data_IF_191522902945
#
_entry.id   IF_191522902945
#
_cell.length_a   1.000
_cell.length_b   1.000
_cell.length_c   1.000
_cell.angle_alpha   90.00
_cell.angle_beta   90.00
_cell.angle_gamma   90.00
#
_symmetry.space_group_name_H-M   'P 1'
#
loop_
_entity.id
_entity.type
_entity.pdbx_description
1 polymer ?
#
# COMPACT_ATOMS: atom_id res chain seq x y z
N UNK A 1 -14.51 29.88 16.32
CA UNK A 1 -14.25 28.44 16.75
C UNK A 1 -15.07 27.17 16.32
N UNK A 2 -15.97 27.11 16.35
CA UNK A 2 -16.82 26.17 15.62
C UNK A 2 -17.25 25.97 14.11
N UNK A 3 -16.78 27.04 13.38
CA UNK A 3 -16.73 26.31 12.03
C UNK A 3 -15.21 25.97 11.34
N UNK A 4 -14.35 25.92 12.53
CA UNK A 4 -12.93 25.00 12.01
C UNK A 4 -12.80 23.59 12.14
N UNK A 5 -14.32 23.15 13.26
CA UNK A 5 -14.18 21.68 13.44
C UNK A 5 -15.20 21.33 12.66
N UNK A 6 -16.01 21.77 11.75
CA UNK A 6 -16.74 21.04 10.87
C UNK A 6 -16.49 20.89 9.83
N UNK A 7 -15.41 21.90 9.47
CA UNK A 7 -14.72 21.94 8.46
C UNK A 7 -13.42 20.61 8.39
N UNK A 8 -12.73 20.27 9.22
CA UNK A 8 -12.00 19.33 9.51
C UNK A 8 -12.45 17.88 9.87
N UNK A 9 -14.09 17.71 10.00
CA UNK A 9 -14.45 16.57 10.12
C UNK A 9 -14.80 16.01 8.90
N UNK A 10 -15.37 16.92 7.75
CA UNK A 10 -15.67 16.33 6.56
C UNK A 10 -14.34 16.29 5.16
N UNK A 11 -13.33 17.04 6.12
CA UNK A 11 -11.98 16.93 5.37
C UNK A 11 -11.30 15.32 5.68
N UNK A 12 -11.57 15.19 7.20
CA UNK A 12 -11.33 13.51 7.67
C UNK A 12 -12.10 12.60 6.40
N UNK A 13 -13.61 12.76 6.43
CA UNK A 13 -14.47 11.88 5.98
C UNK A 13 -13.86 11.70 4.62
N UNK A 14 -13.70 12.68 3.78
CA UNK A 14 -12.99 12.47 2.47
C UNK A 14 -11.90 12.25 2.14
N UNK A 15 -11.11 12.14 2.95
CA UNK A 15 -10.20 11.56 3.24
C UNK A 15 -10.01 9.65 3.36
N UNK A 16 -10.87 9.57 4.38
CA UNK A 16 -11.14 8.00 4.85
C UNK A 16 -12.34 7.44 3.36
N UNK A 17 -12.91 8.59 2.26
CA UNK A 17 -13.83 7.67 1.44
C UNK A 17 -12.81 7.24 0.10
N UNK A 18 -11.44 8.06 0.30
CA UNK A 18 -10.37 8.04 -0.91
C UNK A 18 -9.55 6.94 0.08
N UNK A 19 -8.97 6.66 0.97
CA UNK A 19 -8.55 5.18 1.47
C UNK A 19 -9.10 4.19 1.48
N UNK A 20 -10.45 4.31 1.50
CA UNK A 20 -11.58 3.26 1.16
C UNK A 20 -11.05 2.39 -0.84
N UNK A 21 -11.67 3.86 -1.27
CA UNK A 21 -11.40 3.93 -2.78
C UNK A 21 -9.97 3.49 -3.39
N UNK A 22 -8.53 4.05 -3.14
CA UNK A 22 -7.37 3.51 -3.23
C UNK A 22 -7.48 2.03 -3.50
N UNK A 23 -7.79 1.37 -2.34
CA UNK A 23 -7.72 -0.01 -2.02
C UNK A 23 -8.65 -0.72 -3.21
N UNK A 24 -9.76 -0.57 -3.05
CA UNK A 24 -11.08 -0.80 -3.77
C UNK A 24 -10.58 -1.37 -5.22
N UNK A 25 -9.94 0.21 -5.60
CA UNK A 25 -9.77 -0.01 -7.04
C UNK A 25 -8.34 -0.84 -7.59
N UNK A 26 -7.57 -0.81 -6.64
CA UNK A 26 -6.12 -1.17 -6.82
C UNK A 26 -5.80 -2.63 -6.68
N UNK A 27 -7.04 -3.20 -5.54
CA UNK A 27 -7.58 -4.80 -5.79
C UNK A 27 -8.31 -5.32 -7.22
N UNK A 28 -8.80 -4.07 -8.27
CA UNK A 28 -9.74 -4.48 -9.10
C UNK A 28 -8.06 -5.15 -10.09
N UNK A 29 -6.94 -5.02 -10.24
CA UNK A 29 -5.98 -5.58 -11.08
C UNK A 29 -5.27 -6.44 -10.89
N UNK A 30 -6.20 -7.31 -9.91
CA UNK A 30 -5.40 -8.70 -9.42
C UNK A 30 -6.08 -9.16 -10.49
N UNK A 31 -7.59 -9.83 -10.34
CA UNK A 31 -8.44 -10.08 -11.39
C UNK A 31 -8.11 -9.49 -12.98
N UNK A 32 -7.91 -8.71 -12.78
CA UNK A 32 -7.60 -8.10 -14.46
C UNK A 32 -6.67 -8.97 -15.02
N UNK A 33 -5.61 -9.07 -14.32
CA UNK A 33 -4.48 -9.45 -14.48
C UNK A 33 -4.32 -11.05 -15.23
N UNK A 34 -5.49 -11.93 -14.65
CA UNK A 34 -5.54 -13.07 -14.80
C UNK A 34 -6.56 -12.95 -16.13
N UNK A 35 -7.88 -12.25 -16.33
CA UNK A 35 -8.52 -12.16 -17.20
C UNK A 35 -7.63 -11.38 -18.60
N UNK A 36 -6.58 -10.78 -18.27
CA UNK A 36 -5.39 -10.36 -19.70
C UNK A 36 -4.46 -11.25 -19.87
N UNK A 37 -4.05 -12.20 -18.91
CA UNK A 37 -3.84 -13.86 -19.13
C UNK A 37 -4.12 -14.55 -19.89
N UNK A 38 -5.62 -14.60 -19.62
CA UNK A 38 -5.96 -15.71 -20.48
C UNK A 38 -6.55 -15.14 -22.01
N UNK A 39 -6.94 -13.92 -22.38
CA UNK A 39 -7.08 -13.57 -23.15
C UNK A 39 -6.13 -13.22 -24.08
N UNK A 40 -4.90 -12.46 -23.48
CA UNK A 40 -3.85 -12.18 -24.28
C UNK A 40 -2.91 -13.30 -24.29
N UNK A 41 -3.07 -14.59 -23.80
CA UNK A 41 -2.59 -15.80 -23.96
C UNK A 41 -0.95 -15.63 -23.29
N UNK A 42 -0.95 -14.79 -22.12
CA UNK A 42 0.26 -14.17 -21.41
C UNK A 42 0.78 -14.94 -20.78
N UNK A 43 2.13 -15.73 -20.64
CA UNK A 43 2.96 -15.94 -19.41
C UNK A 43 2.45 -15.85 -18.02
N UNK A 44 2.24 -16.80 -17.11
CA UNK A 44 2.57 -16.18 -15.26
C UNK A 44 3.27 -15.02 -15.12
N UNK A 45 4.10 -15.11 -15.72
CA UNK A 45 5.21 -13.87 -15.32
C UNK A 45 4.92 -12.52 -16.07
N UNK A 46 4.52 -12.52 -17.52
CA UNK A 46 3.53 -11.13 -17.60
C UNK A 46 2.05 -11.25 -17.51
N UNK A 47 1.40 -11.96 -16.83
CA UNK A 47 0.15 -11.45 -15.90
C UNK A 47 0.65 -11.15 -14.63
N UNK A 48 1.36 -10.85 -14.36
CA UNK A 48 1.80 -10.31 -13.10
C UNK A 48 2.59 -8.40 -13.19
N UNK A 49 2.90 -8.35 -14.41
CA UNK A 49 3.25 -7.27 -15.10
C UNK A 49 2.24 -5.94 -14.69
N UNK A 50 0.70 -5.99 -14.73
CA UNK A 50 -0.33 -5.42 -14.07
C UNK A 50 0.52 -5.23 -12.59
N UNK A 51 0.49 -5.70 -12.26
CA UNK A 51 0.68 -5.15 -10.45
C UNK A 51 2.49 -4.86 -10.18
N UNK A 52 3.47 -5.45 -11.37
CA UNK A 52 4.67 -4.65 -10.92
C UNK A 52 4.24 -2.96 -11.82
N UNK A 53 3.83 -3.11 -12.50
CA UNK A 53 3.63 -1.41 -13.52
C UNK A 53 2.71 -0.36 -12.18
N UNK A 54 2.03 -0.79 -11.31
CA UNK A 54 1.74 -0.15 -9.63
C UNK A 54 3.07 0.28 -9.04
N UNK A 55 3.69 -0.40 -8.78
CA UNK A 55 5.24 -0.40 -8.23
C UNK A 55 6.23 0.59 -8.74
N UNK A 56 6.47 0.44 -10.20
CA UNK A 56 7.01 0.83 -10.83
C UNK A 56 6.52 2.07 -11.08
N UNK A 57 5.07 3.18 -10.98
CA UNK A 57 4.63 3.86 -11.27
C UNK A 57 4.55 4.78 -9.87
N UNK A 58 5.10 4.02 -8.66
CA UNK A 58 5.37 5.19 -7.18
C UNK A 58 6.70 5.44 -7.57
N UNK A 59 7.65 4.22 -8.35
CA UNK A 59 8.91 4.96 -8.30
C UNK A 59 9.29 6.22 -9.09
N UNK A 60 8.37 6.42 -10.17
CA UNK A 60 8.40 7.42 -11.16
C UNK A 60 7.78 8.79 -10.70
N UNK A 61 6.45 8.77 -9.75
CA UNK A 61 5.64 9.28 -9.90
C UNK A 61 5.90 9.92 -8.03
N UNK A 62 6.40 9.32 -7.30
CA UNK A 62 6.44 9.67 -5.66
C UNK A 62 7.64 11.02 -5.12
N UNK A 63 8.55 11.43 -5.97
CA UNK A 63 9.06 12.62 -6.23
C UNK A 63 8.21 13.87 -6.61
N UNK A 64 7.66 13.69 -7.87
CA UNK A 64 6.50 14.52 -8.69
C UNK A 64 5.84 14.80 -8.29
N UNK A 65 4.98 13.80 -7.77
CA UNK A 65 3.78 13.72 -6.88
C UNK A 65 3.95 14.71 -5.74
N UNK A 66 5.02 14.39 -4.85
CA UNK A 66 5.34 15.55 -3.81
C UNK A 66 5.62 16.99 -4.20
N UNK A 67 6.07 17.04 -5.18
CA UNK A 67 6.22 18.75 -5.92
C UNK A 67 5.12 18.71 -6.45
N UNK A 68 3.96 18.47 -6.67
CA UNK A 68 2.75 18.74 -6.78
C UNK A 68 1.95 18.95 -5.93
N UNK A 69 2.33 18.53 -4.81
CA UNK A 69 1.31 18.76 -3.68
C UNK A 69 1.75 19.89 -2.86
N UNK A 70 3.32 19.93 -2.79
CA UNK A 70 3.54 21.08 -2.01
C UNK A 70 3.55 22.34 -2.81
N UNK A 71 3.03 22.72 -4.36
CA UNK A 71 2.90 23.66 -5.33
C UNK A 71 1.42 23.83 -5.26
N UNK A 72 0.24 22.68 -5.74
CA UNK A 72 -0.85 22.66 -5.89
C UNK A 72 -1.82 22.46 -4.69
N UNK A 73 -1.05 22.13 -3.88
CA UNK A 73 -1.99 21.56 -2.41
C UNK A 73 -2.63 20.67 -2.94
N UNK A 74 -3.26 19.82 -1.06
CA UNK A 74 -3.91 18.49 -1.15
C UNK A 74 -4.79 18.25 -2.10
N UNK A 75 -5.82 19.47 -2.21
CA UNK A 75 -7.00 19.62 -2.81
C UNK A 75 -7.07 19.19 -4.73
N UNK A 76 -6.30 20.24 -5.40
CA UNK A 76 -5.62 19.89 -6.80
C UNK A 76 -5.00 18.82 -6.79
N UNK A 77 -3.97 18.20 -6.03
CA UNK A 77 -3.46 16.95 -6.32
C UNK A 77 -4.31 15.85 -6.06
N UNK A 78 -5.17 15.82 -5.50
CA UNK A 78 -6.25 14.75 -5.45
C UNK A 78 -7.12 14.84 -6.11
N UNK A 79 -7.46 15.81 -6.67
CA UNK A 79 -8.47 16.34 -8.53
C UNK A 79 -7.35 15.40 -9.56
N UNK A 80 -6.51 15.72 -9.58
CA UNK A 80 -5.30 15.64 -10.57
C UNK A 80 -5.15 13.90 -10.34
N UNK A 81 -4.65 13.12 -9.40
CA UNK A 81 -5.03 12.16 -9.25
C UNK A 81 -6.05 10.93 -9.46
N UNK A 82 -7.28 11.34 -8.84
CA UNK A 82 -8.38 10.84 -9.44
C UNK A 82 -8.29 11.18 -10.54
N UNK A 83 -8.71 12.42 -11.52
CA UNK A 83 -8.78 12.45 -12.97
C UNK A 83 -7.64 11.37 -14.00
N UNK A 84 -6.09 11.15 -13.01
CA UNK A 84 -5.30 10.08 -13.75
C UNK A 84 -5.80 8.85 -13.75
N UNK A 85 -6.09 8.78 -12.56
CA UNK A 85 -7.21 7.15 -12.11
C UNK A 85 -8.27 7.03 -13.04
N UNK A 86 -9.24 7.75 -13.63
CA UNK A 86 -10.26 7.57 -14.47
C UNK A 86 -9.41 7.31 -15.81
N UNK A 87 -8.84 8.11 -16.36
CA UNK A 87 -7.53 8.03 -17.46
C UNK A 87 -7.24 6.38 -17.32
N UNK A 88 -6.83 6.28 -16.23
CA UNK A 88 -5.29 4.92 -16.36
C UNK A 88 -6.90 3.78 -16.48
N UNK A 89 -7.77 3.72 -15.81
CA UNK A 89 -9.16 2.76 -16.07
C UNK A 89 -9.68 2.81 -17.09
N UNK A 90 -9.91 3.89 -17.91
CA UNK A 90 -10.22 3.97 -19.48
C UNK A 90 -9.13 3.58 -20.31
N UNK A 91 -7.92 3.97 -20.47
CA UNK A 91 -7.17 3.21 -20.92
C UNK A 91 -6.60 1.47 -21.07
N UNK A 92 -7.35 0.82 -19.85
CA UNK A 92 -7.54 -0.70 -19.51
C UNK A 92 -8.52 -1.22 -20.45
N UNK A 93 -9.58 -0.36 -20.10
CA UNK A 93 -10.81 -0.74 -20.79
C UNK A 93 -10.83 -0.73 -22.14
N UNK A 94 -10.18 0.30 -23.16
CA UNK A 94 -9.76 0.53 -23.92
C UNK A 94 -8.87 -0.62 -24.84
N UNK A 95 -8.27 -1.67 -23.87
CA UNK A 95 -7.20 -2.53 -24.22
C UNK A 95 -8.16 -3.64 -24.70
N UNK A 96 -9.32 -3.81 -23.99
CA UNK A 96 -10.04 -5.05 -24.36
C UNK A 96 -10.78 -5.00 -25.45
N UNK A 97 -11.15 -3.44 -26.06
CA UNK A 97 -11.60 -3.13 -27.49
C UNK A 97 -10.00 -3.59 -28.77
N UNK A 98 -9.62 -3.27 -28.35
CA UNK A 98 -8.03 -3.42 -29.37
C UNK A 98 -7.35 -4.32 -29.04
N UNK A 99 -7.64 -5.22 -28.10
CA UNK A 99 -7.33 -6.57 -28.13
C UNK A 99 -5.56 -6.64 -27.43
N UNK A 100 -4.57 -5.74 -26.98
CA UNK A 100 -3.66 -5.27 -26.70
C UNK A 100 -3.22 -5.46 -25.47
N UNK A 101 -2.38 -6.16 -24.84
CA UNK A 101 -1.58 -6.20 -23.44
C UNK A 101 -0.85 -5.16 -23.07
N UNK A 102 -0.25 -5.12 -24.36
CA UNK A 102 0.92 -3.58 -23.93
C UNK A 102 -0.09 -2.26 -23.34
N UNK A 103 -1.06 -2.06 -23.82
CA UNK A 103 -2.27 -0.48 -24.05
C UNK A 103 -2.87 -0.93 -22.03
N UNK A 104 -3.09 -2.38 -21.77
CA UNK A 104 -3.64 -2.95 -20.47
C UNK A 104 -1.89 -2.43 -19.51
N UNK A 105 -0.86 -3.21 -19.79
CA UNK A 105 -0.24 -2.27 -18.85
C UNK A 105 0.39 -0.86 -18.41
N UNK A 106 0.01 -0.50 -19.58
CA UNK A 106 -0.03 1.03 -19.51
C UNK A 106 -0.86 1.65 -18.72
N UNK A 107 -2.10 1.26 -19.09
CA UNK A 107 -3.45 1.84 -18.11
C UNK A 107 -3.06 1.27 -16.79
N UNK A 108 -2.68 0.16 -16.55
CA UNK A 108 -1.98 -0.08 -14.78
C UNK A 108 -1.30 0.79 -14.35
N UNK A 109 0.26 1.26 -15.38
CA UNK A 109 1.19 2.45 -15.17
C UNK A 109 0.42 3.33 -14.65
N UNK A 110 -0.78 3.97 -15.58
CA UNK A 110 -1.07 5.45 -15.66
C UNK A 110 -2.00 5.34 -14.68
N UNK A 111 -2.93 4.60 -13.78
CA UNK A 111 -3.85 3.75 -12.39
C UNK A 111 -2.56 4.53 -11.40
N UNK A 112 -1.84 3.54 -11.44
CA UNK A 112 -0.30 3.54 -10.48
C UNK A 112 -0.10 5.09 -10.01
N UNK A 113 -0.24 5.45 -10.92
CA UNK A 113 0.35 7.16 -10.42
C UNK A 113 -0.77 7.62 -9.80
N UNK A 114 -2.36 7.63 -10.04
CA UNK A 114 -3.46 7.88 -9.75
C UNK A 114 -3.26 7.54 -7.45
N UNK A 115 -2.65 6.33 -7.72
CA UNK A 115 -2.62 5.61 -6.57
C UNK A 115 -1.57 6.26 -5.59
N UNK A 116 -0.46 7.06 -6.08
CA UNK A 116 0.81 6.86 -5.44
C UNK A 116 0.27 8.37 -5.07
N UNK A 117 -0.17 9.18 -5.73
CA UNK A 117 -0.89 10.42 -5.55
C UNK A 117 -1.75 11.11 -4.75
N UNK A 118 -2.72 9.79 -4.85
CA UNK A 118 -3.80 9.84 -3.56
C UNK A 118 -3.16 9.31 -1.98
N UNK A 119 -2.13 8.68 -2.31
CA UNK A 119 -1.40 8.01 -1.33
C UNK A 119 -0.89 9.59 -0.12
N UNK A 120 0.46 10.05 -1.12
CA UNK A 120 0.82 11.63 -0.94
C UNK A 120 -0.25 12.42 -0.15
N UNK A 121 -1.78 12.42 -0.58
CA UNK A 121 -2.85 13.50 0.02
C UNK A 121 -3.05 12.46 1.03
N UNK A 122 -3.69 11.30 1.29
CA UNK A 122 -4.31 10.99 2.65
C UNK A 122 -3.69 10.66 3.76
N UNK A 123 -2.14 10.38 3.45
CA UNK A 123 -1.67 9.80 4.77
C UNK A 123 -0.94 10.91 5.63
N UNK A 124 -0.35 12.09 4.93
CA UNK A 124 0.26 13.33 5.66
C UNK A 124 -1.12 13.84 6.08
N UNK A 125 -2.11 14.10 5.38
CA UNK A 125 -3.58 15.24 5.84
C UNK A 125 -4.21 14.56 6.65
N UNK A 126 -4.38 13.21 6.78
CA UNK A 126 -5.12 12.64 8.03
C UNK A 126 -4.05 12.33 8.89
N UNK A 127 -2.68 12.72 9.34
CA UNK A 127 -1.45 12.51 9.88
C UNK A 127 -1.75 14.02 10.60
N UNK A 128 -1.83 15.30 10.20
CA UNK A 128 -1.83 16.68 10.34
C UNK A 128 -3.29 16.95 11.33
N UNK A 129 -4.51 16.46 10.47
CA UNK A 129 -5.80 16.91 10.59
C UNK A 129 -5.96 16.45 12.52
N UNK A 130 -4.95 15.35 12.61
CA UNK A 130 -4.88 14.36 13.93
C UNK A 130 -4.05 15.22 14.94
N UNK A 131 -3.07 15.96 14.67
CA UNK A 131 -2.74 17.28 15.50
C UNK A 131 -1.29 16.23 15.70
N UNK A 132 -0.99 15.04 14.48
CA UNK A 132 0.05 14.42 14.82
C UNK A 132 0.41 13.60 15.83
N UNK A 133 1.69 12.87 16.01
CA UNK A 133 1.80 11.98 17.27
C UNK A 133 0.82 10.91 17.18
N UNK A 134 0.44 10.69 18.96
CA UNK A 134 -0.50 9.77 18.84
C UNK A 134 -2.31 9.55 18.19
N UNK A 135 -2.65 10.70 18.43
CA UNK A 135 -4.03 11.11 17.42
C UNK A 135 -3.95 11.09 15.84
N UNK A 136 -2.70 11.69 14.98
CA UNK A 136 -2.49 11.41 13.76
C UNK A 136 -2.67 9.93 13.79
N UNK A 137 -1.21 9.52 14.23
CA UNK A 137 -1.51 7.70 13.87
C UNK A 137 -2.66 6.86 13.91
N UNK A 138 -3.52 7.35 15.00
CA UNK A 138 -4.95 6.71 14.77
C UNK A 138 -5.33 7.13 13.95
N UNK A 139 -5.88 8.34 13.38
CA UNK A 139 -6.17 8.66 12.03
C UNK A 139 -5.84 7.83 11.21
N UNK A 140 -4.50 7.45 10.61
CA UNK A 140 -3.89 7.13 9.66
C UNK A 140 -4.50 5.68 9.79
N UNK A 141 -4.43 4.91 11.07
CA UNK A 141 -4.88 3.80 11.29
C UNK A 141 -6.09 3.53 10.33
N UNK A 142 -6.93 4.38 11.17
CA UNK A 142 -8.15 4.32 10.92
C UNK A 142 -8.80 4.32 9.28
N UNK A 143 -8.09 5.01 8.53
CA UNK A 143 -7.62 4.84 7.43
C UNK A 143 -7.12 3.45 6.39
N UNK A 144 -6.03 3.01 7.22
CA UNK A 144 -5.26 1.95 6.56
C UNK A 144 -6.63 0.71 6.70
N UNK A 145 -7.48 0.31 8.25
CA UNK A 145 -8.51 0.06 8.45
C UNK A 145 -9.69 0.20 7.21
N UNK A 146 -10.23 1.28 6.31
CA UNK A 146 -10.90 1.87 5.32
C UNK A 146 -10.43 0.98 4.02
N UNK A 147 -8.83 1.48 4.33
CA UNK A 147 -8.16 0.76 3.60
C UNK A 147 -8.70 -0.88 3.04
N UNK A 148 -8.45 -1.57 4.01
CA UNK A 148 -8.18 -3.11 4.13
C UNK A 148 -9.87 -3.50 3.62
N UNK A 149 -10.59 -2.70 4.52
CA UNK A 149 -12.33 -3.30 3.88
C UNK A 149 -12.53 -2.99 2.43
N UNK A 150 -11.94 -1.76 1.42
CA UNK A 150 -11.74 -1.88 0.46
C UNK A 150 -10.75 -2.66 -0.76
N UNK A 151 -10.36 -3.10 -0.04
CA UNK A 151 -9.62 -4.44 -0.13
C UNK A 151 -10.38 -5.93 -0.62
N UNK A 152 -10.88 -5.98 0.80
CA UNK A 152 -11.67 -7.17 0.89
C UNK A 152 -12.96 -6.90 -0.10
N UNK A 153 -13.63 -6.43 -0.20
CA UNK A 153 -14.76 -6.02 -0.88
C UNK A 153 -14.66 -5.91 -2.66
N UNK A 154 -13.53 -5.53 -2.50
CA UNK A 154 -13.38 -5.57 -4.16
C UNK A 154 -13.47 -6.91 -4.58
N UNK A 155 -12.87 -7.56 -4.41
CA UNK A 155 -13.14 -9.01 -5.26
C UNK A 155 -14.26 -9.59 -5.08
N UNK A 156 -14.75 -9.07 -4.26
CA UNK A 156 -16.59 -10.06 -3.70
C UNK A 156 -17.29 -8.89 -4.98
N UNK A 157 -17.11 -7.85 -5.04
CA UNK A 157 -18.15 -6.76 -5.76
C UNK A 157 -17.74 -7.30 -7.36
N UNK A 158 -16.61 -7.67 -7.43
CA UNK A 158 -16.09 -7.50 -9.39
C UNK A 158 -16.67 -9.48 -9.28
N UNK A 159 -16.25 -9.94 -8.53
CA UNK A 159 -17.40 -11.68 -8.29
C UNK A 159 -18.77 -11.69 -8.82
N UNK A 160 -19.59 -10.54 -8.67
CA UNK A 160 -20.67 -10.55 -8.01
C UNK A 160 -20.98 -9.74 -9.72
N UNK A 161 -20.18 -8.65 -10.21
CA UNK A 161 -20.40 -8.11 -11.13
C UNK A 161 -20.11 -9.33 -12.76
N UNK A 162 -19.13 -9.69 -12.52
CA UNK A 162 -17.96 -10.42 -13.70
C UNK A 162 -18.68 -12.03 -13.53
N UNK A 163 -19.14 -12.71 -12.51
CA UNK A 163 -19.48 -13.81 -11.94
C UNK A 163 -17.76 -14.51 -12.30
N UNK A 164 -18.02 -15.77 -12.14
CA UNK A 164 -16.56 -17.00 -11.77
C UNK A 164 -15.67 -16.21 -13.11
N UNK A 165 -14.17 -15.74 -13.07
CA UNK A 165 -13.66 -15.59 -13.92
C UNK A 165 -13.07 -16.87 -14.10
N UNK A 166 -13.36 -17.49 -15.26
CA UNK A 166 -12.62 -18.66 -16.62
C UNK A 166 -12.24 -18.23 -17.34
N UNK A 167 -11.35 -19.07 -17.76
CA UNK A 167 -10.56 -19.06 -19.18
C UNK A 167 -10.92 -18.34 -20.31
N UNK A 168 -12.04 -18.21 -20.18
CA UNK A 168 -13.03 -17.33 -21.86
C UNK A 168 -13.08 -16.23 -21.38
N UNK A 169 -12.82 -15.77 -19.79
CA UNK A 169 -13.51 -14.50 -19.52
C UNK A 169 -12.60 -13.40 -20.03
N UNK A 170 -13.00 -12.40 -20.94
CA UNK A 170 -12.48 -11.38 -21.81
C UNK A 170 -13.15 -10.20 -21.27
N UNK A 171 -12.13 -9.19 -21.38
CA UNK A 171 -12.07 -7.53 -20.92
C UNK A 171 -13.53 -6.96 -21.35
N UNK A 172 -14.06 -7.56 -22.66
CA UNK A 172 -15.36 -7.02 -22.98
C UNK A 172 -16.34 -7.43 -21.63
N UNK A 173 -16.61 -8.72 -21.29
CA UNK A 173 -16.94 -9.07 -20.15
C UNK A 173 -16.83 -8.98 -18.80
N UNK A 174 -15.45 -8.35 -18.17
CA UNK A 174 -14.93 -7.43 -17.52
C UNK A 174 -15.69 -6.08 -17.43
N UNK A 175 -15.70 -5.08 -18.71
CA UNK A 175 -16.14 -4.10 -18.88
C UNK A 175 -17.21 -2.95 -17.96
N UNK A 176 -17.72 -3.98 -17.19
CA UNK A 176 -18.59 -3.35 -16.47
C UNK A 176 -18.29 -3.07 -15.07
N UNK A 177 -17.46 -4.25 -14.86
CA UNK A 177 -16.77 -3.90 -13.61
C UNK A 177 -15.74 -2.54 -13.73
N UNK A 178 -15.21 -1.83 -14.76
CA UNK A 178 -14.08 -1.45 -15.43
C UNK A 178 -14.84 -0.03 -14.87
N UNK A 179 -16.03 0.20 -15.94
CA UNK A 179 -17.30 1.07 -15.86
C UNK A 179 -17.47 1.69 -14.00
N UNK A 180 -18.23 1.12 -13.31
CA UNK A 180 -18.46 0.77 -11.86
C UNK A 180 -16.95 1.60 -11.39
N UNK A 181 -15.67 1.20 -11.49
CA UNK A 181 -14.42 1.14 -10.72
C UNK A 181 -14.60 3.15 -11.56
N UNK A 182 -14.35 3.39 -12.77
CA UNK A 182 -14.66 4.63 -13.45
C UNK A 182 -15.72 4.99 -12.93
N UNK A 183 -16.71 5.34 -12.73
CA UNK A 183 -18.05 5.71 -12.14
C UNK A 183 -17.74 6.43 -10.38
N UNK A 184 -17.19 5.31 -9.84
CA UNK A 184 -15.86 5.87 -8.58
C UNK A 184 -15.35 6.84 -8.52
N UNK A 185 -14.09 6.54 -9.30
CA UNK A 185 -13.72 8.03 -9.63
C UNK A 185 -14.00 9.27 -9.84
N UNK A 186 -15.04 8.88 -11.02
CA UNK A 186 -15.85 10.45 -11.36
C UNK A 186 -16.85 10.87 -9.99
N UNK A 187 -17.35 10.07 -9.04
CA UNK A 187 -17.86 10.39 -7.88
C UNK A 187 -17.06 11.28 -6.94
N UNK A 188 -15.70 10.08 -6.61
CA UNK A 188 -14.51 10.71 -6.23
C UNK A 188 -14.16 12.37 -6.37
N UNK A 189 -13.86 12.52 -7.70
CA UNK A 189 -13.59 13.92 -8.20
C UNK A 189 -14.87 15.00 -7.83
N UNK A 190 -16.14 14.38 -7.71
CA UNK A 190 -16.94 15.51 -7.97
C UNK A 190 -16.84 15.86 -6.01
N UNK A 191 -17.22 15.03 -4.72
CA UNK A 191 -16.59 14.90 -3.61
C UNK A 191 -15.48 15.40 -3.36
N UNK A 192 -14.61 15.12 -3.47
CA UNK A 192 -12.99 16.16 -3.91
C UNK A 192 -13.16 18.03 -4.25
N UNK A 193 -13.78 17.67 -5.45
CA UNK A 193 -14.07 19.37 -6.01
C UNK A 193 -14.66 19.87 -5.08
N UNK A 194 -15.97 19.76 -4.32
CA UNK A 194 -16.77 20.28 -3.36
C UNK A 194 -16.64 20.20 -1.78
N UNK A 195 -15.49 19.51 -1.89
CA UNK A 195 -14.77 19.34 -0.34
C UNK A 195 -14.11 20.73 -0.35
N UNK A 196 -14.39 21.08 1.07
CA UNK A 196 -12.91 22.14 1.78
C UNK A 196 -12.63 21.27 2.55
N UNK A 197 -10.60 21.52 1.28
CA UNK A 197 -9.53 20.50 2.38
C UNK A 197 -8.48 21.52 2.63
N UNK A 198 -8.61 21.49 3.95
CA UNK A 198 -7.45 22.50 4.37
C UNK A 198 -5.89 22.24 3.87
N UNK A 199 -5.25 23.28 3.78
CA UNK A 199 -3.89 23.23 2.98
C UNK A 199 -2.57 23.38 3.70
N UNK A 200 -2.82 22.74 4.79
CA UNK A 200 -1.42 22.63 5.61
C UNK A 200 0.13 23.49 5.45
N UNK A 201 0.25 22.33 4.45
CA UNK A 201 1.43 22.37 3.52
C UNK A 201 1.88 22.94 2.33
N UNK A 202 1.04 23.93 1.74
CA UNK A 202 1.24 24.32 0.35
C UNK A 202 1.85 25.58 0.63
N UNK A 203 3.16 25.48 -0.63
CA UNK A 203 4.19 26.53 -0.98
C UNK A 203 3.40 28.11 -0.34
N UNK A 204 4.03 28.81 0.59
CA UNK A 204 3.89 30.34 0.46
C UNK A 204 3.93 31.34 -0.35
N UNK A 205 3.34 32.27 -0.43
CA UNK A 205 3.69 33.29 -1.51
C UNK A 205 5.57 33.81 -1.74
N UNK A 206 5.68 33.52 -0.57
CA UNK A 206 7.30 33.99 -0.11
C UNK A 206 8.12 32.51 -0.77
N UNK A 207 7.86 31.66 -0.65
CA UNK A 207 8.53 30.52 -1.12
C UNK A 207 8.00 30.23 -2.44
N UNK A 208 7.54 30.69 -2.94
CA UNK A 208 6.98 30.87 -4.55
C UNK A 208 7.97 32.06 -5.12
N UNK A 209 7.91 32.92 -4.54
CA UNK A 209 8.42 34.17 -5.30
C UNK A 209 10.00 33.87 -5.20
N UNK A 210 10.23 33.04 -3.50
CA UNK A 210 11.99 32.85 -4.11
C UNK A 210 12.56 31.57 -5.42
N UNK A 211 11.32 30.58 -5.59
CA UNK A 211 11.51 29.81 -6.61
C UNK A 211 11.43 30.36 -7.78
N UNK A 212 10.50 31.21 -8.07
CA UNK A 212 10.46 32.19 -9.70
C UNK A 212 11.96 32.42 -9.79
N UNK A 213 12.67 33.13 -8.41
CA UNK A 213 13.77 33.68 -9.05
C UNK A 213 14.94 33.19 -9.16
N UNK A 214 14.42 31.32 -8.98
CA UNK A 214 15.91 29.96 -9.24
C UNK A 214 16.72 29.99 -8.17
N UNK A 215 15.82 30.89 -6.75
CA UNK A 215 16.53 30.36 -5.81
C UNK A 215 15.84 28.98 -5.14
N UNK A 216 15.62 28.05 -5.65
CA UNK A 216 14.84 27.32 -4.67
C UNK A 216 15.27 25.76 -5.72
N UNK A 217 16.07 24.98 -5.17
CA UNK A 217 16.35 23.43 -6.29
C UNK A 217 15.60 22.50 -5.73
N UNK A 218 14.82 21.56 -6.40
CA UNK A 218 14.14 20.81 -6.28
C UNK A 218 14.87 19.72 -5.46
N UNK A 219 16.70 19.27 -5.76
CA UNK A 219 17.91 18.42 -5.18
C UNK A 219 17.83 19.47 -3.98
N UNK A 220 17.61 20.41 -3.29
CA UNK A 220 17.97 21.15 -1.84
C UNK A 220 17.25 20.49 -1.22
N UNK A 221 15.95 20.44 -1.79
CA UNK A 221 14.87 20.38 -0.76
C UNK A 221 14.53 18.58 -0.34
N UNK A 222 15.31 17.94 -1.50
CA UNK A 222 15.68 16.73 -1.08
C UNK A 222 16.58 15.67 -0.08
N UNK A 223 17.69 16.59 -0.68
CA UNK A 223 18.87 16.78 0.34
C UNK A 223 18.38 17.60 1.77
N UNK A 224 17.63 18.11 2.12
CA UNK A 224 17.44 19.21 3.30
C UNK A 224 16.36 17.95 3.62
N UNK A 225 15.50 16.89 3.34
CA UNK A 225 15.08 16.55 3.76
C UNK A 225 15.54 15.08 4.02
N UNK A 226 16.44 14.56 3.58
CA UNK A 226 16.93 13.26 3.60
C UNK A 226 17.81 13.61 5.11
N UNK A 227 18.34 15.38 5.51
CA UNK A 227 18.91 15.15 6.54
C UNK A 227 18.65 14.83 8.12
N UNK A 228 17.12 14.73 7.57
CA UNK A 228 16.50 14.32 8.80
C UNK A 228 16.64 12.79 9.26
N UNK A 229 17.60 12.46 10.08
CA UNK A 229 17.96 11.10 10.27
C UNK A 229 16.76 10.14 10.14
N UNK A 230 15.80 10.31 11.17
CA UNK A 230 14.78 9.18 11.27
C UNK A 230 13.82 9.39 10.11
N UNK A 231 13.73 9.83 9.37
CA UNK A 231 13.10 10.07 8.13
C UNK A 231 13.86 9.14 6.75
N UNK A 232 14.89 9.30 6.78
CA UNK A 232 16.07 8.60 5.91
C UNK A 232 15.51 7.13 6.35
N UNK A 233 15.61 6.47 7.71
CA UNK A 233 15.94 5.55 8.06
C UNK A 233 14.42 4.69 7.82
N UNK A 234 13.45 5.73 8.13
CA UNK A 234 11.84 5.38 7.47
C UNK A 234 11.42 5.10 6.11
N UNK A 235 11.64 5.94 5.64
CA UNK A 235 12.03 5.58 4.13
C UNK A 235 12.25 4.55 3.38
N UNK A 236 13.59 4.25 4.07
CA UNK A 236 14.02 2.79 4.47
C UNK A 236 13.26 1.67 4.45
N UNK A 237 12.56 2.06 5.75
CA UNK A 237 11.79 1.48 6.43
C UNK A 237 10.42 0.77 6.09
N UNK A 238 9.89 1.62 4.93
CA UNK A 238 8.82 1.42 4.28
C UNK A 238 9.13 0.35 3.34
N UNK A 239 10.20 0.71 2.51
CA UNK A 239 10.79 0.07 1.78
C UNK A 239 10.48 -1.52 1.67
N UNK A 240 11.42 -1.65 3.04
CA UNK A 240 10.92 -3.18 3.49
C UNK A 240 10.05 -3.44 4.15
N UNK A 241 9.14 -3.12 4.83
CA UNK A 241 7.66 -3.32 5.16
C UNK A 241 6.81 -3.69 3.77
N UNK A 242 7.26 -3.19 2.97
CA UNK A 242 6.46 -3.47 0.88
C UNK A 242 7.18 -4.92 0.77
N UNK A 243 8.50 -4.80 0.79
CA UNK A 243 9.07 -6.40 0.57
C UNK A 243 8.19 -7.60 1.91
N UNK A 244 8.04 -7.81 3.05
CA UNK A 244 7.80 -8.30 4.29
C UNK A 244 6.01 -8.07 3.72
N UNK A 245 5.43 -7.65 3.99
CA UNK A 245 3.75 -7.24 3.61
C UNK A 245 3.18 -8.16 2.49
N UNK A 246 3.88 -8.21 1.27
CA UNK A 246 3.85 -8.80 -0.31
C UNK A 246 4.73 -10.23 -0.28
N UNK A 247 5.90 -9.46 0.04
CA UNK A 247 6.82 -11.62 0.05
C UNK A 247 6.27 -12.62 0.97
N UNK A 248 5.63 -12.26 2.02
CA UNK A 248 5.35 -13.27 2.82
C UNK A 248 4.14 -14.37 2.48
N UNK A 249 3.16 -13.67 2.45
CA UNK A 249 2.04 -14.34 1.65
C UNK A 249 2.50 -14.94 0.55
N UNK A 250 3.09 -14.37 -0.60
CA UNK A 250 3.93 -14.92 -1.89
C UNK A 250 4.23 -16.25 -1.61
N UNK A 251 5.39 -15.97 -0.47
CA UNK A 251 6.55 -17.38 -0.21
C UNK A 251 5.43 -18.62 0.12
N UNK A 252 4.08 -17.91 1.25
CA UNK A 252 3.77 -19.32 1.37
C UNK A 252 2.61 -19.71 0.54
N UNK A 253 2.08 -18.96 -0.42
CA UNK A 253 1.56 -19.44 -1.53
C UNK A 253 2.14 -20.44 -2.44
N UNK A 254 3.42 -20.10 -2.68
CA UNK A 254 4.57 -20.87 -2.95
C UNK A 254 4.89 -22.32 -2.73
N UNK A 255 5.10 -22.14 -1.13
CA UNK A 255 5.13 -23.70 -0.41
C UNK A 255 4.03 -24.35 -0.44
N UNK A 256 2.43 -23.46 -0.33
CA UNK A 256 1.52 -24.70 -0.63
C UNK A 256 0.91 -25.01 -2.06
N UNK A 257 1.50 -24.57 -3.10
CA UNK A 257 1.07 -24.63 -4.42
C UNK A 257 2.35 -25.97 -5.38
N UNK A 258 3.47 -26.03 -4.66
CA UNK A 258 4.85 -26.37 -5.05
C UNK A 258 4.04 -28.05 -5.18
N UNK A 259 4.12 -28.76 -5.92
CA UNK A 259 3.23 -30.32 -5.82
C UNK A 259 4.54 -31.18 -5.32
N UNK A 260 5.49 -31.01 -5.58
CA UNK A 260 6.64 -32.15 -5.30
C UNK A 260 7.14 -31.59 -3.77
N UNK A 261 6.39 -30.19 -3.13
CA UNK A 261 6.61 -29.99 -1.74
C UNK A 261 6.10 -30.57 -0.63
N UNK A 262 6.68 -31.13 0.41
CA UNK A 262 5.65 -31.22 1.47
C UNK A 262 4.72 -30.60 2.16
N UNK A 263 4.14 -29.10 1.95
CA UNK A 263 3.09 -28.57 2.09
C UNK A 263 1.96 -28.41 1.42
N UNK A 264 2.41 -29.17 0.20
CA UNK A 264 1.07 -29.53 -1.03
C UNK A 264 -0.33 -29.27 -0.76
N UNK A 265 -1.49 -28.43 -0.98
CA UNK A 265 -2.48 -28.42 -1.09
C UNK A 265 -3.61 -28.09 -1.95
N UNK A 266 -2.61 -27.49 -2.53
CA UNK A 266 -3.80 -27.00 -4.13
C UNK A 266 -4.36 -25.35 -3.77
N UNK A 267 -4.12 -24.69 -5.11
CA UNK A 267 -4.42 -23.35 -5.23
C UNK A 267 -5.67 -22.86 -4.43
N UNK A 268 -6.64 -23.28 -4.40
CA UNK A 268 -7.87 -23.39 -3.63
C UNK A 268 -7.72 -23.21 -2.05
N UNK A 269 -7.01 -24.17 -1.28
CA UNK A 269 -6.49 -24.31 -0.39
C UNK A 269 -5.66 -23.04 0.12
N UNK A 270 -4.50 -22.46 -0.59
CA UNK A 270 -3.70 -21.82 -0.73
C UNK A 270 -4.24 -20.39 -0.73
N UNK A 271 -5.07 -20.15 -1.75
CA UNK A 271 -5.74 -19.21 -1.61
C UNK A 271 -6.61 -18.57 -0.40
N UNK A 272 -7.04 -19.56 0.19
CA UNK A 272 -8.24 -19.48 1.51
C UNK A 272 -7.20 -19.18 2.66
N UNK A 273 -5.52 -19.78 2.89
CA UNK A 273 -5.08 -19.56 4.17
C UNK A 273 -3.91 -17.90 3.60
N UNK A 274 -3.35 -17.93 1.86
CA UNK A 274 -3.28 -16.46 2.19
C UNK A 274 -4.33 -15.16 2.56
N UNK A 275 -5.61 -15.73 2.22
CA UNK A 275 -6.77 -15.08 2.44
C UNK A 275 -6.37 -14.49 3.90
N UNK A 276 -6.75 -15.81 4.76
CA UNK A 276 -6.39 -15.24 6.25
C UNK A 276 -5.21 -14.16 6.77
N UNK A 277 -4.33 -14.03 5.90
CA UNK A 277 -3.45 -13.39 6.31
C UNK A 277 -3.65 -11.92 6.14
N UNK A 278 -4.40 -12.03 5.05
CA UNK A 278 -5.36 -10.16 4.89
C UNK A 278 -6.46 -9.94 5.58
N UNK A 279 -6.69 -10.89 6.29
CA UNK A 279 -7.96 -10.81 7.06
C UNK A 279 -7.25 -10.63 8.46
N UNK A 280 -6.13 -11.53 8.97
CA UNK A 280 -5.69 -11.14 10.21
C UNK A 280 -5.12 -9.62 10.00
N UNK A 281 -4.52 -9.17 9.01
CA UNK A 281 -4.42 -7.81 9.12
C UNK A 281 -5.23 -7.06 8.77
N UNK A 282 -6.54 -7.16 8.10
CA UNK A 282 -7.54 -6.21 8.48
C UNK A 282 -8.05 -5.63 9.78
N UNK A 283 -7.80 -6.95 10.51
CA UNK A 283 -8.07 -7.00 12.23
C UNK A 283 -7.56 -6.55 12.79
N UNK A 284 -5.74 -6.35 12.21
CA UNK A 284 -4.85 -5.45 12.96
C UNK A 284 -4.77 -3.96 13.12
N UNK A 285 -5.47 -3.86 11.78
CA UNK A 285 -5.48 -2.72 11.44
C UNK A 285 -6.68 -1.72 12.03
N UNK A 286 -7.91 -2.24 12.37
CA UNK A 286 -8.88 -2.15 13.25
C UNK A 286 -8.36 -1.94 14.87
N UNK A 287 -7.74 -3.06 14.97
CA UNK A 287 -7.85 -2.94 16.82
C UNK A 287 -6.39 -1.62 16.82
N UNK A 288 -5.35 -1.48 15.62
CA UNK A 288 -4.57 -0.73 15.71
C UNK A 288 -5.11 1.00 15.80
N UNK A 289 -6.06 0.88 15.14
CA UNK A 289 -6.43 2.38 14.76
C UNK A 289 -7.39 2.74 16.13
N UNK A 290 -8.03 1.63 16.77
CA UNK A 290 -8.74 1.77 18.37
C UNK A 290 -7.63 2.13 19.68
N UNK A 291 -6.50 1.52 19.78
CA UNK A 291 -5.36 1.42 20.29
C UNK A 291 -4.60 2.97 19.91
N UNK A 292 -4.20 3.23 19.10
CA UNK A 292 -3.37 4.15 17.95
C UNK A 292 -3.67 5.33 19.09
N UNK A 293 -4.70 6.46 19.17
CA UNK A 293 -4.81 6.88 20.17
C UNK A 293 -4.37 7.38 21.45
N UNK A 294 -4.07 5.75 21.98
CA UNK A 294 -3.26 5.50 23.35
C UNK A 294 -1.81 5.44 23.15
N UNK A 295 -1.77 4.20 22.62
CA UNK A 295 0.06 3.51 22.69
C UNK A 295 0.62 4.39 21.06
N UNK A 296 2.21 4.66 21.35
CA UNK A 296 2.89 5.29 20.45
C UNK A 296 3.20 4.09 18.91
N UNK A 297 3.08 5.24 18.31
CA UNK A 297 3.04 4.12 16.87
C UNK A 297 5.04 3.34 16.89
N UNK A 298 5.89 3.85 17.75
CA UNK A 298 6.92 3.12 18.21
C UNK A 298 6.95 1.75 19.02
N UNK A 299 5.58 2.11 20.01
CA UNK A 299 5.71 1.29 20.65
C UNK A 299 4.98 -0.31 20.16
N UNK A 300 3.82 0.01 19.26
CA UNK A 300 3.00 -0.57 18.69
C UNK A 300 3.92 -1.27 17.32
N UNK A 301 4.46 -0.73 16.66
CA UNK A 301 6.14 -0.94 15.63
C UNK A 301 6.64 -2.36 16.32
N UNK A 302 7.32 -1.53 17.67
CA UNK A 302 8.20 -3.07 18.08
C UNK A 302 7.96 -4.23 18.65
N UNK A 303 6.59 -3.97 19.60
CA UNK A 303 5.99 -4.95 19.97
C UNK A 303 5.75 -6.43 18.36
N UNK A 304 5.01 -5.40 17.99
CA UNK A 304 4.44 -6.27 16.74
C UNK A 304 5.60 -6.90 15.70
N UNK A 305 6.76 -6.33 15.62
CA UNK A 305 7.73 -6.56 15.00
C UNK A 305 8.58 -7.77 15.67
N UNK A 306 8.60 -7.85 16.85
CA UNK A 306 9.31 -8.85 17.69
C UNK A 306 8.23 -10.11 17.49
N UNK A 307 6.43 -9.71 17.68
CA UNK A 307 5.74 -10.78 17.54
C UNK A 307 5.89 -11.54 16.03
N UNK A 308 6.27 -10.72 14.98
CA UNK A 308 5.84 -11.35 13.82
C UNK A 308 7.38 -12.05 13.11
N UNK A 309 8.58 -11.53 13.97
CA UNK A 309 9.69 -12.36 14.10
C UNK A 309 9.94 -13.91 14.50
N UNK A 310 8.99 -13.64 15.84
CA UNK A 310 8.57 -15.29 16.71
C UNK A 310 7.65 -15.83 16.09
N UNK A 311 6.86 -15.67 14.91
CA UNK A 311 5.85 -16.42 14.14
C UNK A 311 6.59 -16.49 13.06
N UNK A 312 7.46 -15.91 12.42
CA UNK A 312 8.26 -16.16 11.36
C UNK A 312 9.39 -17.70 11.72
N UNK A 313 9.85 -17.71 13.02
CA UNK A 313 10.72 -18.60 13.42
C UNK A 313 10.07 -19.68 13.44
N UNK A 314 8.66 -19.43 14.09
CA UNK A 314 7.56 -20.91 14.43
C UNK A 314 7.18 -20.90 13.06
N UNK A 315 7.00 -20.26 11.83
CA UNK A 315 6.63 -21.11 9.97
C UNK A 315 7.91 -21.63 9.84
N UNK A 316 9.11 -21.39 10.02
CA UNK A 316 10.29 -22.10 9.56
C UNK A 316 10.58 -23.47 10.34
N UNK A 317 10.39 -23.47 11.13
CA UNK A 317 10.79 -24.64 12.60
C UNK A 317 9.52 -25.39 12.43
N UNK A 318 8.42 -25.37 12.04
CA UNK A 318 6.97 -25.77 12.48
C UNK A 318 7.47 -27.43 12.40
N UNK A 319 6.91 -28.06 12.93
CA UNK A 319 7.24 -29.81 12.41
C UNK A 319 5.78 -29.47 10.81
N UNK A 320 6.41 -30.94 9.87
CA UNK A 320 5.81 -31.29 9.03
C UNK A 320 4.51 -31.37 9.38
N UNK A 321 3.47 -31.03 9.31
CA UNK A 321 2.12 -31.20 10.15
C UNK A 321 0.95 -30.86 9.50
N UNK A 322 0.12 -31.53 9.30
CA UNK A 322 -1.27 -31.18 8.44
C UNK A 322 -2.25 -31.05 9.89
N UNK A 323 -2.71 -29.79 9.55
CA UNK A 323 -4.02 -29.56 10.63
C UNK A 323 -5.00 -29.09 9.97
N UNK A 324 -6.68 -29.50 10.18
CA UNK A 324 -7.84 -29.24 9.90
C UNK A 324 -8.07 -27.63 10.56
N UNK A 325 -8.57 -26.58 10.02
CA UNK A 325 -8.82 -25.51 10.08
C UNK A 325 -10.40 -25.10 9.28
N UNK A 326 -11.47 -24.99 10.11
CA UNK A 326 -12.62 -24.63 8.87
C UNK A 326 -13.06 -25.35 7.94
N UNK A 327 -13.01 -27.35 7.84
CA UNK A 327 -12.72 -28.16 7.05
C UNK A 327 -11.94 -28.34 5.99
N UNK A 328 -11.00 -27.38 6.30
CA UNK A 328 -9.82 -27.17 4.80
C UNK A 328 -8.58 -27.68 5.77
N UNK A 329 -7.22 -28.49 4.94
CA UNK A 329 -6.71 -29.20 5.59
C UNK A 329 -5.20 -28.46 5.19
N UNK A 330 -4.36 -27.81 6.05
CA UNK A 330 -3.75 -27.15 5.06
C UNK A 330 -1.67 -27.25 6.62
N UNK A 331 -0.68 -26.88 5.99
CA UNK A 331 0.66 -27.24 6.69
C UNK A 331 0.11 -26.16 7.88
N UNK A 332 0.86 -26.74 8.94
CA UNK A 332 0.74 -26.07 10.76
C UNK A 332 1.58 -24.78 10.25
N UNK A 333 2.80 -24.82 9.35
CA UNK A 333 3.49 -23.65 9.21
C UNK A 333 3.00 -22.55 8.54
N UNK A 334 1.79 -22.90 7.49
CA UNK A 334 1.15 -21.81 7.10
C UNK A 334 0.61 -21.00 7.92
N UNK A 335 0.07 -21.58 8.97
CA UNK A 335 -1.18 -20.85 10.24
C UNK A 335 -0.24 -19.94 11.23
N UNK A 336 1.10 -20.12 11.63
CA UNK A 336 1.99 -18.91 11.85
C UNK A 336 1.87 -18.22 10.80
N UNK A 337 2.46 -18.59 9.87
CA UNK A 337 2.42 -17.14 8.52
C UNK A 337 1.45 -16.55 8.26
N UNK A 338 -0.07 -17.18 8.34
CA UNK A 338 -1.17 -16.25 8.17
C UNK A 338 -1.14 -15.17 9.56
N UNK A 339 -0.90 -15.43 10.63
CA UNK A 339 -0.66 -14.81 11.67
C UNK A 339 -0.41 -13.46 11.82
N UNK A 340 1.13 -13.67 10.76
CA UNK A 340 2.28 -12.46 10.73
C UNK A 340 1.45 -11.37 10.01
N UNK A 341 -0.23 -11.34 9.38
CA UNK A 341 -0.74 -10.80 8.77
C UNK A 341 -1.23 -9.32 10.06
N UNK A 342 -1.37 -9.62 11.15
CA UNK A 342 -1.91 -9.10 11.90
C UNK A 342 -0.32 -8.35 12.54
N UNK A 343 0.52 -8.92 12.91
CA UNK A 343 1.95 -8.49 13.27
C UNK A 343 1.94 -7.38 11.92
N UNK A 344 2.37 -7.14 10.66
CA UNK A 344 2.33 -6.19 9.70
C UNK A 344 1.28 -5.14 9.53
N UNK A 345 0.31 -5.43 10.44
CA UNK A 345 -0.96 -4.76 10.29
C UNK A 345 -0.45 -3.01 10.47
N UNK A 346 -0.23 -2.84 11.46
CA UNK A 346 0.19 -0.74 11.81
C UNK A 346 1.14 -0.97 11.50
N UNK A 347 2.42 -1.14 10.81
CA UNK A 347 3.57 -1.15 9.98
C UNK A 347 3.53 0.43 9.31
N UNK A 348 2.46 0.18 8.31
CA UNK A 348 2.25 1.10 7.47
C UNK A 348 2.41 2.31 7.86
N UNK A 349 1.08 2.69 8.84
CA UNK A 349 0.87 4.20 9.25
C UNK A 349 1.99 4.08 10.12
N UNK A 350 2.30 3.29 11.11
CA UNK A 350 3.50 3.38 12.15
C UNK A 350 4.71 4.48 11.80
N UNK A 351 4.79 3.49 10.48
CA UNK A 351 6.62 4.05 10.06
C UNK A 351 5.76 5.73 9.23
N UNK A 352 4.71 5.22 8.74
CA UNK A 352 4.76 7.09 8.17
C UNK A 352 4.77 7.89 9.26
N UNK A 353 4.34 7.27 10.27
CA UNK A 353 3.50 8.67 11.51
C UNK A 353 5.00 9.20 11.74
N UNK A 354 6.50 7.80 12.38
CA UNK A 354 7.37 8.28 12.72
C UNK A 354 8.28 9.31 11.76
N UNK A 355 8.00 8.80 10.49
CA UNK A 355 9.02 9.29 9.53
C UNK A 355 8.42 10.58 9.07
N UNK A 356 7.18 11.24 9.49
CA UNK A 356 6.86 12.27 9.03
C UNK A 356 6.51 13.61 10.51
N UNK A 357 6.96 12.84 11.73
CA UNK A 357 7.16 13.63 12.66
C UNK A 357 8.75 14.60 12.65
N UNK A 358 7.90 16.08 12.61
CA UNK A 358 8.81 16.96 12.85
C UNK A 358 9.03 17.67 11.46
N UNK A 359 9.02 16.86 10.30
CA UNK A 359 9.41 17.75 9.03
C UNK A 359 8.79 19.01 8.75
N UNK A 360 7.68 19.49 9.44
CA UNK A 360 7.07 20.84 9.29
C UNK A 360 6.99 20.89 7.22
N UNK A 361 7.46 21.80 7.01
CA UNK A 361 7.84 22.54 5.50
C UNK A 361 8.25 21.11 4.86
N UNK A 362 9.04 20.54 4.51
CA UNK A 362 9.58 19.58 4.63
C UNK A 362 8.35 18.11 3.84
N UNK A 363 7.53 18.27 4.95
CA UNK A 363 6.60 17.02 4.63
C UNK A 363 6.21 16.40 3.54
N UNK A 364 5.55 17.03 2.56
CA UNK A 364 5.12 17.38 1.11
C UNK A 364 6.04 16.61 0.56
N UNK A 365 7.39 17.48 0.14
CA UNK A 365 9.07 16.36 -0.07
C UNK A 365 8.80 14.71 0.44
N UNK A 366 9.29 15.25 1.70
CA UNK A 366 9.56 13.82 2.40
C UNK A 366 7.74 12.66 2.46
N UNK A 367 7.12 13.13 2.22
CA UNK A 367 5.86 12.12 1.59
C UNK A 367 5.97 11.37 -0.23
N UNK A 368 6.81 12.39 -0.68
CA UNK A 368 7.06 12.14 -2.21
C UNK A 368 8.43 10.92 -1.85
N UNK A 369 9.40 11.32 -1.65
CA UNK A 369 10.68 10.56 -1.32
C UNK A 369 9.87 9.49 -0.46
N UNK A 370 8.53 9.14 0.70
CA UNK A 370 8.44 7.95 1.04
C UNK A 370 7.85 7.27 0.17
N UNK A 371 6.90 7.71 -0.77
CA UNK A 371 5.78 6.85 -1.52
C UNK A 371 7.12 6.43 -2.42
N UNK A 372 7.82 6.90 -3.07
CA UNK A 372 8.90 6.43 -4.06
C UNK A 372 9.68 5.03 -3.17
N UNK A 373 9.56 5.04 -2.39
CA UNK A 373 10.24 3.72 -1.46
C UNK A 373 9.43 2.93 -1.45
N UNK A 374 8.02 3.26 -1.33
CA UNK A 374 7.07 1.76 -1.52
C UNK A 374 6.88 0.68 -3.12
N UNK A 375 8.04 1.73 -4.27
CA UNK A 375 8.46 0.64 -4.95
C UNK A 375 9.41 -0.61 -4.67
N UNK A 376 9.63 -0.60 -3.43
CA UNK A 376 10.27 -1.72 -2.74
C UNK A 376 10.08 -3.24 -3.01
N UNK A 377 8.46 -3.11 -3.50
CA UNK A 377 7.69 -3.78 -4.07
C UNK A 377 8.22 -4.40 -5.29
N UNK A 378 9.41 -4.20 -5.53
CA UNK A 378 10.00 -4.69 -6.98
C UNK A 378 11.12 -5.36 -6.56
N UNK A 379 11.46 -5.55 -4.85
CA UNK A 379 12.52 -6.64 -4.33
C UNK A 379 11.84 -7.69 -4.47
N UNK A 380 10.58 -7.98 -4.18
CA UNK A 380 10.22 -9.36 -4.15
C UNK A 380 10.81 -9.91 -4.48
N UNK A 381 10.79 -10.53 -5.87
CA UNK A 381 11.82 -11.39 -6.53
C UNK A 381 12.82 -11.93 -6.30
N UNK A 382 13.50 -10.84 -5.59
CA UNK A 382 14.84 -11.25 -4.79
C UNK A 382 14.76 -12.50 -3.57
N UNK A 383 13.69 -12.22 -3.22
CA UNK A 383 12.52 -13.28 -1.97
C UNK A 383 12.67 -14.76 -2.38
N UNK A 384 11.79 -14.60 -3.85
CA UNK A 384 12.25 -15.97 -4.86
C UNK A 384 12.89 -16.42 -5.13
N UNK A 385 13.87 -15.72 -5.74
CA UNK A 385 15.28 -16.18 -5.91
C UNK A 385 16.22 -16.62 -5.07
N UNK A 386 16.09 -15.76 -3.67
CA UNK A 386 16.52 -17.00 -2.36
C UNK A 386 16.12 -17.93 -2.15
N UNK A 387 14.69 -18.23 -2.61
CA UNK A 387 13.72 -19.40 -2.19
C UNK A 387 14.01 -20.69 -3.05
N UNK A 388 14.67 -20.19 -4.40
CA UNK A 388 15.44 -21.26 -5.06
C UNK A 388 16.34 -22.27 -4.66
N UNK A 389 17.18 -21.16 -4.04
CA UNK A 389 18.46 -21.69 -3.45
C UNK A 389 18.36 -22.03 -1.87
N UNK A 390 17.67 -21.80 -1.10
CA UNK A 390 17.45 -22.27 0.19
C UNK A 390 16.65 -23.08 0.70
N UNK A 391 15.08 -23.18 -0.60
CA UNK A 391 14.13 -23.25 0.04
C UNK A 391 13.21 -22.63 0.78
N UNK A 392 12.13 -22.73 -0.14
CA UNK A 392 10.54 -21.83 0.26
C UNK A 392 11.04 -21.15 1.84
N UNK A 393 11.23 -21.88 3.05
CA UNK A 393 11.11 -21.85 4.06
C UNK A 393 11.95 -21.24 4.66
N UNK A 394 13.07 -21.21 4.46
CA UNK A 394 14.31 -20.85 4.51
C UNK A 394 14.76 -19.19 3.90
N UNK A 395 14.10 -19.11 3.27
CA UNK A 395 13.69 -17.71 2.30
C UNK A 395 12.92 -16.86 3.38
N UNK A 396 12.46 -17.38 4.31
CA UNK A 396 12.04 -16.01 5.47
C UNK A 396 12.96 -15.70 6.29
N UNK A 397 14.26 -15.80 6.04
CA UNK A 397 15.31 -15.42 6.91
C UNK A 397 15.93 -13.52 6.50
N UNK A 398 15.07 -13.81 5.24
CA UNK A 398 15.37 -12.58 4.80
C UNK A 398 14.21 -11.70 5.27
N UNK A 399 12.89 -12.31 5.17
CA UNK A 399 12.08 -11.33 5.79
C UNK A 399 12.14 -11.20 7.68
N UNK A 400 12.76 -12.44 8.22
CA UNK A 400 13.03 -11.43 9.53
C UNK A 400 14.21 -10.96 9.95
N UNK A 401 15.24 -10.77 8.70
CA UNK A 401 16.35 -9.35 8.74
C UNK A 401 15.54 -8.32 8.60
N UNK A 402 14.66 -8.11 8.09
CA UNK A 402 13.51 -6.66 7.11
C UNK A 402 13.13 -6.40 8.28
N UNK A 403 12.14 -7.44 9.11
CA UNK A 403 11.47 -7.00 10.20
C UNK A 403 12.62 -6.47 11.17
N UNK A 404 13.69 -7.22 11.76
CA UNK A 404 14.58 -6.77 12.21
C UNK A 404 14.84 -5.40 12.23
N UNK A 405 15.62 -5.01 10.85
CA UNK A 405 15.68 -3.42 10.73
C UNK A 405 14.48 -2.83 11.07
N UNK A 406 13.04 -3.00 11.02
CA UNK A 406 11.94 -2.13 11.14
C UNK A 406 12.00 -1.99 13.10
N UNK A 407 12.09 -3.36 13.45
CA UNK A 407 12.24 -3.09 15.14
C UNK A 407 13.39 -2.04 15.91
N UNK A 408 14.23 -2.07 14.87
CA UNK A 408 15.73 -1.50 15.10
C UNK A 408 15.55 0.11 14.79
N UNK A 409 14.80 0.36 13.90
CA UNK A 409 13.93 1.82 13.18
C UNK A 409 13.37 2.38 14.50
N UNK A 410 12.32 1.48 14.80
CA UNK A 410 11.05 2.10 15.88
C UNK A 410 11.73 1.92 16.85
N UNK A 411 12.91 1.58 17.53
CA UNK A 411 13.16 1.42 18.93
C UNK A 411 14.43 2.70 18.75
N UNK A 412 15.33 2.79 18.01
CA UNK A 412 16.56 3.71 17.92
C UNK A 412 16.08 4.81 17.14
N UNK A 413 16.25 4.72 15.48
CA UNK A 413 16.79 5.38 14.73
C UNK A 413 14.89 6.32 14.35
N UNK A 414 14.11 6.17 14.56
CA UNK A 414 12.78 6.76 15.14
C UNK A 414 12.56 7.99 15.69
N UNK A 415 13.75 8.18 16.58
CA UNK A 415 13.89 9.20 17.46
C UNK A 415 14.48 10.57 16.82
N UNK A 416 13.26 11.73 16.16
CA UNK A 416 13.86 12.98 15.93
C UNK A 416 14.89 13.38 16.73
N UNK A 417 15.47 13.83 15.82
CA UNK A 417 16.97 14.67 16.86
C UNK A 417 16.22 16.08 16.51
N UNK A 418 16.65 17.30 17.66
CA UNK A 418 15.85 18.48 17.73
C UNK A 418 17.08 19.07 17.12
N UNK A 419 17.07 19.39 15.65
CA UNK A 419 17.62 20.71 15.10
C UNK A 419 17.72 21.69 15.90
N UNK A 420 18.75 22.39 16.30
CA UNK A 420 18.98 23.75 17.17
C UNK A 420 18.82 24.76 16.38
#
# INVERSE_FOLDING_TARGET
MQEKKGGNIFAIATMFALFFMIAFVTNFASPMGVIAKNQFNASNALSQLGNAANFIAYLFMGIPGGLILKRKGYKMTALIAVAVGFAGLGVQLLSGYISSFSVYVLGAFIAGFSMCMLNLVVNPLLNTLGGEGKKGNQLVQIGCSLNSVGATLSPMVLGWIIGEVTKETSFIQASPALMVAMGIFAVAFIVVLLSRIPEPHMETAEEKAIRLQGGASVMKDIVETLKFRHFTFGALAICFYIVIEVGVPAMGMLYMTDKVGPGYVGGAVAGAVCGAYWLFMMIGRILGGIVGGKISSRVQASFLAICGITLLLCTMFAPVKMITVCGKEFPLAMAFMACVGFCTSVMWGGIFNMAAEGLGKYISMGSGIFMTMVSGGLLIPVQGMLADKVGILNSYWLSIGLLTYILVYALVLSKPVKRA
#
